data_IF_283074851259
#
_entry.id   IF_283074851259
#
_cell.length_a   1.000
_cell.length_b   1.000
_cell.length_c   1.000
_cell.angle_alpha   90.00
_cell.angle_beta   90.00
_cell.angle_gamma   90.00
#
_symmetry.space_group_name_H-M   'P 1'
#
loop_
_entity.id
_entity.type
_entity.pdbx_description
1 polymer ?
#
# COMPACT_ATOMS: atom_id res chain seq x y z
N UNK A 1 5.53 9.78 -23.96
CA UNK A 1 5.41 8.65 -23.35
C UNK A 1 4.06 7.87 -24.50
N UNK A 2 3.34 8.57 -24.83
CA UNK A 2 2.35 8.20 -25.70
C UNK A 2 2.98 7.68 -27.25
N UNK A 3 3.45 8.32 -28.02
CA UNK A 3 4.19 8.15 -28.82
C UNK A 3 5.05 7.16 -28.96
N UNK A 4 5.43 6.44 -27.90
CA UNK A 4 6.26 5.13 -27.51
C UNK A 4 5.11 3.92 -26.86
N UNK A 5 3.96 4.40 -26.95
CA UNK A 5 2.66 3.34 -26.81
C UNK A 5 2.68 2.61 -28.50
N UNK A 6 2.42 3.55 -29.16
CA UNK A 6 1.67 3.75 -30.54
C UNK A 6 2.96 3.49 -31.45
N UNK A 7 3.70 3.93 -30.80
CA UNK A 7 5.09 2.87 -31.92
C UNK A 7 5.11 1.14 -31.63
N UNK A 8 4.89 0.95 -30.49
CA UNK A 8 5.12 -0.73 -29.98
C UNK A 8 3.86 -1.41 -29.96
N UNK A 9 2.36 -0.94 -30.02
CA UNK A 9 1.31 -1.52 -29.85
C UNK A 9 0.40 -0.54 -31.19
N UNK A 10 -0.23 -1.62 -31.55
CA UNK A 10 -1.54 -1.59 -32.88
C UNK A 10 -2.99 -1.86 -32.24
N UNK A 11 -4.34 -0.89 -32.54
CA UNK A 11 -5.31 -1.47 -32.33
C UNK A 11 -5.97 0.11 -32.44
N UNK A 12 -7.54 -0.41 -33.34
CA UNK A 12 -8.20 0.49 -33.75
C UNK A 12 -8.73 1.49 -32.54
N UNK A 13 -8.67 0.81 -31.47
CA UNK A 13 -9.13 1.33 -29.83
C UNK A 13 -8.69 2.08 -29.22
N UNK A 14 -7.22 2.03 -29.57
CA UNK A 14 -6.54 2.78 -28.58
C UNK A 14 -6.40 4.34 -28.03
N UNK A 15 -6.81 5.08 -28.50
CA UNK A 15 -7.31 6.56 -27.77
C UNK A 15 -8.34 6.66 -27.19
N UNK A 16 -9.18 5.74 -26.96
CA UNK A 16 -10.20 5.56 -26.15
C UNK A 16 -9.91 4.94 -24.94
N UNK A 17 -8.92 4.49 -24.59
CA UNK A 17 -8.36 4.31 -23.72
C UNK A 17 -6.79 5.09 -23.16
N UNK A 18 -6.48 5.74 -23.62
CA UNK A 18 -5.24 6.65 -23.74
C UNK A 18 -4.89 6.96 -22.45
N UNK A 19 -6.17 7.87 -21.41
CA UNK A 19 -6.06 8.26 -20.52
C UNK A 19 -6.32 6.99 -19.24
N UNK A 20 -6.55 6.08 -19.63
CA UNK A 20 -6.38 4.95 -18.77
C UNK A 20 -4.78 4.62 -18.76
N UNK A 21 -4.46 4.22 -20.36
CA UNK A 21 -3.12 3.63 -20.35
C UNK A 21 -2.05 4.78 -19.68
N UNK A 22 -2.11 5.66 -19.70
CA UNK A 22 -1.30 6.84 -19.74
C UNK A 22 -1.03 6.76 -17.93
N UNK A 23 -2.38 7.17 -17.38
CA UNK A 23 -2.92 6.91 -15.85
C UNK A 23 -2.04 5.56 -15.15
N UNK A 24 -2.21 4.52 -15.88
CA UNK A 24 -1.67 3.39 -15.59
C UNK A 24 -0.18 3.01 -15.79
N UNK A 25 0.59 4.10 -16.43
CA UNK A 25 2.11 3.79 -16.85
C UNK A 25 2.45 4.77 -15.53
N UNK A 26 1.81 6.11 -15.23
CA UNK A 26 1.83 6.81 -13.85
C UNK A 26 2.25 5.88 -12.98
N UNK A 27 1.05 4.84 -12.48
CA UNK A 27 1.14 4.56 -11.32
C UNK A 27 2.33 3.42 -10.94
N UNK A 28 2.20 2.76 -12.57
CA UNK A 28 3.90 2.03 -12.70
C UNK A 28 4.90 2.52 -12.36
N UNK A 29 5.18 3.55 -12.87
CA UNK A 29 6.30 4.20 -12.62
C UNK A 29 6.85 4.48 -10.84
N UNK A 30 5.41 5.55 -10.84
CA UNK A 30 5.54 5.99 -9.02
C UNK A 30 5.72 3.91 -7.95
N UNK A 31 5.38 3.70 -8.54
CA UNK A 31 5.70 2.26 -7.65
C UNK A 31 6.85 1.69 -7.57
N UNK A 32 7.47 1.42 -8.66
CA UNK A 32 8.79 1.07 -9.31
C UNK A 32 9.75 2.43 -8.44
N UNK A 33 9.80 3.27 -8.81
CA UNK A 33 10.77 4.73 -8.06
C UNK A 33 10.08 4.31 -6.41
N UNK A 34 8.82 3.90 -6.02
CA UNK A 34 8.80 3.76 -4.72
C UNK A 34 9.42 2.90 -3.97
N UNK A 35 9.27 1.62 -4.31
CA UNK A 35 10.55 0.51 -4.29
C UNK A 35 11.87 0.59 -3.76
N UNK A 36 12.41 1.38 -5.31
CA UNK A 36 13.94 2.06 -4.97
C UNK A 36 14.25 2.96 -4.31
N UNK A 37 13.37 3.80 -3.67
CA UNK A 37 14.03 4.83 -2.60
C UNK A 37 13.52 4.15 -1.24
N UNK A 38 12.83 3.12 -0.97
CA UNK A 38 12.28 1.80 0.07
C UNK A 38 14.11 1.43 0.00
N UNK A 39 14.30 1.04 -0.90
CA UNK A 39 15.42 -0.52 -0.53
C UNK A 39 16.81 0.22 -0.43
N UNK A 40 17.34 1.23 -1.26
CA UNK A 40 18.29 2.08 -1.81
C UNK A 40 18.77 3.15 -0.95
N UNK A 41 17.82 4.38 -0.42
CA UNK A 41 17.74 5.13 -0.21
C UNK A 41 16.90 5.65 1.14
N UNK A 42 16.43 4.80 1.43
CA UNK A 42 14.91 5.39 2.46
C UNK A 42 16.33 5.09 4.10
N UNK A 43 16.55 6.14 5.10
CA UNK A 43 17.30 5.44 6.07
C UNK A 43 18.93 5.84 6.00
N UNK A 44 19.13 6.29 4.51
CA UNK A 44 20.67 5.77 4.32
C UNK A 44 21.59 7.40 3.80
N UNK A 45 22.09 7.57 4.88
CA UNK A 45 23.06 8.72 3.90
C UNK A 45 23.11 9.44 2.05
N UNK A 46 22.77 10.00 1.87
CA UNK A 46 23.17 10.40 0.58
C UNK A 46 24.08 10.11 -0.28
N UNK A 47 25.10 9.96 0.29
CA UNK A 47 26.49 9.55 -0.11
C UNK A 47 26.68 7.91 -0.28
N UNK A 48 25.78 7.13 0.45
CA UNK A 48 25.86 5.71 0.58
C UNK A 48 24.75 5.19 -0.86
N UNK A 49 23.44 6.33 -0.67
CA UNK A 49 22.73 6.14 -1.81
C UNK A 49 23.30 5.98 -3.29
N UNK A 50 24.03 6.86 -3.38
CA UNK A 50 24.55 7.37 -4.52
C UNK A 50 25.62 6.54 -5.08
N UNK A 51 26.50 5.40 -4.32
CA UNK A 51 26.96 4.61 -4.68
C UNK A 51 26.31 3.03 -4.71
N UNK A 52 25.16 3.20 -4.17
CA UNK A 52 24.30 2.00 -4.51
C UNK A 52 23.13 1.86 -5.43
N UNK A 53 24.05 1.90 -6.80
CA UNK A 53 23.22 1.83 -8.05
C UNK A 53 22.69 0.59 -8.65
N UNK A 54 21.02 0.57 -8.82
CA UNK A 54 20.43 -1.08 -8.69
C UNK A 54 20.59 -1.15 -10.61
N UNK A 55 21.59 -2.46 -10.76
CA UNK A 55 21.43 -3.29 -11.82
C UNK A 55 21.12 -2.58 -13.18
N UNK A 56 19.54 -2.73 -12.76
CA UNK A 56 19.06 -1.49 -14.41
C UNK A 56 18.49 -0.92 -14.87
N UNK A 57 19.25 0.10 -13.85
CA UNK A 57 19.56 1.79 -13.69
C UNK A 57 21.19 2.49 -13.98
N UNK A 58 20.24 3.39 -15.25
CA UNK A 58 21.45 4.25 -15.52
C UNK A 58 22.51 4.87 -14.16
N UNK A 59 23.64 5.32 -14.59
CA UNK A 59 23.66 6.02 -13.19
C UNK A 59 23.87 7.31 -13.28
N UNK A 60 23.89 8.26 -14.32
CA UNK A 60 23.38 9.15 -14.60
C UNK A 60 21.59 9.67 -14.02
N UNK A 61 20.77 8.60 -14.67
CA UNK A 61 19.63 8.67 -13.94
C UNK A 61 19.48 8.41 -12.82
N UNK A 62 19.76 7.39 -12.23
CA UNK A 62 20.19 7.35 -10.47
C UNK A 62 20.28 8.53 -9.77
N UNK A 63 21.68 8.87 -9.91
CA UNK A 63 22.09 10.45 -9.78
C UNK A 63 21.06 11.60 -9.63
N UNK A 64 20.28 11.62 -10.92
CA UNK A 64 19.47 12.32 -10.61
C UNK A 64 18.03 11.85 -10.11
N UNK A 65 17.83 10.74 -10.34
CA UNK A 65 16.49 10.53 -8.89
C UNK A 65 17.42 11.05 -7.26
N UNK A 66 18.25 10.63 -6.83
CA UNK A 66 18.66 11.03 -5.67
C UNK A 66 18.77 12.00 -5.57
N UNK A 67 19.67 13.36 -6.20
CA UNK A 67 19.85 14.63 -6.13
C UNK A 67 18.17 15.46 -5.94
N UNK A 68 17.84 15.16 -7.50
CA UNK A 68 16.54 16.07 -7.75
C UNK A 68 15.04 15.51 -7.56
N UNK A 69 14.78 14.37 -6.94
CA UNK A 69 13.27 14.31 -6.94
C UNK A 69 13.34 13.53 -5.23
N UNK A 70 14.20 12.77 -5.34
CA UNK A 70 14.12 12.23 -3.85
C UNK A 70 14.42 13.09 -2.68
N UNK A 71 15.20 14.33 -2.86
CA UNK A 71 16.13 15.41 -1.87
C UNK A 71 15.22 16.54 -2.25
N UNK A 72 13.58 16.12 -3.55
CA UNK A 72 13.00 17.54 -3.32
C UNK A 72 12.25 17.49 -1.90
N UNK A 73 12.30 18.94 -1.42
CA UNK A 73 11.32 19.05 -0.02
C UNK A 73 9.92 19.18 -0.28
N UNK A 74 9.28 19.03 -1.64
CA UNK A 74 7.85 18.35 -1.57
C UNK A 74 7.68 16.48 -1.45
N UNK A 75 8.58 16.06 -2.60
CA UNK A 75 8.58 14.48 -1.63
C UNK A 75 8.73 14.19 -0.38
N UNK A 76 9.77 14.99 -0.02
CA UNK A 76 10.00 14.32 1.69
C UNK A 76 9.23 14.87 2.62
N UNK A 77 8.40 16.09 2.12
CA UNK A 77 7.25 16.75 2.74
C UNK A 77 6.41 15.48 2.87
N UNK A 78 5.59 14.93 2.16
CA UNK A 78 4.99 14.14 1.68
C UNK A 78 4.87 12.82 2.13
N UNK A 79 6.27 11.84 1.84
CA UNK A 79 6.77 10.97 2.06
C UNK A 79 6.71 11.00 3.80
N UNK A 80 7.15 11.76 4.60
CA UNK A 80 6.99 12.19 5.96
C UNK A 80 5.76 12.01 6.79
N UNK A 81 4.67 12.91 5.44
CA UNK A 81 2.99 12.86 6.34
C UNK A 81 2.73 11.34 6.10
N UNK A 82 3.25 10.32 4.91
CA UNK A 82 2.60 9.47 4.59
C UNK A 82 2.98 8.39 6.03
N UNK A 83 4.14 8.17 6.27
CA UNK A 83 4.52 8.08 7.16
C UNK A 83 4.30 7.95 8.68
N UNK A 84 3.84 9.43 9.09
CA UNK A 84 2.85 10.09 9.91
C UNK A 84 1.80 9.31 10.29
N UNK A 85 0.90 9.38 9.24
CA UNK A 85 -0.51 8.79 8.87
C UNK A 85 -0.23 7.40 8.93
N UNK A 86 0.70 6.22 8.06
CA UNK A 86 0.64 5.49 8.25
C UNK A 86 0.76 4.68 10.12
N UNK A 87 1.79 5.36 10.78
CA UNK A 87 1.54 5.06 12.69
C UNK A 87 0.32 5.18 13.17
N UNK A 88 -0.53 6.17 12.67
CA UNK A 88 -1.62 6.86 13.15
C UNK A 88 -2.87 5.52 13.05
N UNK A 89 -2.16 4.40 12.10
CA UNK A 89 -3.12 3.85 11.59
C UNK A 89 -3.60 2.59 12.77
N UNK A 90 -4.32 2.65 13.45
CA UNK A 90 -5.48 1.91 14.82
C UNK A 90 -5.74 0.63 14.20
N UNK A 91 -6.47 0.52 12.91
CA UNK A 91 -7.27 -0.71 12.60
C UNK A 91 -6.70 -1.05 11.20
N UNK A 92 -6.39 -2.58 11.05
CA UNK A 92 -5.95 -2.94 9.99
C UNK A 92 -7.49 -2.76 9.08
N UNK A 93 -7.24 -2.62 7.16
CA UNK A 93 -8.27 -2.36 6.46
C UNK A 93 -8.47 -4.23 6.05
N UNK A 94 -7.54 -4.98 6.21
CA UNK A 94 -8.06 -6.26 5.39
C UNK A 94 -8.55 -7.16 6.94
N UNK A 95 -9.54 -7.82 6.41
CA UNK A 95 -9.58 -9.12 7.16
C UNK A 95 -8.61 -10.20 7.61
N UNK A 96 -8.36 -11.06 8.19
CA UNK A 96 -7.10 -11.94 8.45
C UNK A 96 -7.68 -12.82 7.00
N UNK A 97 -6.81 -13.59 6.64
CA UNK A 97 -7.21 -14.82 5.47
C UNK A 97 -8.14 -15.57 5.55
N UNK A 98 -8.72 -16.04 6.32
CA UNK A 98 -10.27 -16.80 6.93
C UNK A 98 -11.20 -15.99 6.82
N UNK A 99 -12.59 -16.21 5.46
CA UNK A 99 -13.45 -15.87 5.21
C UNK A 99 -14.51 -15.38 6.38
N UNK A 100 -14.96 -14.84 6.48
CA UNK A 100 -16.25 -14.36 7.15
C UNK A 100 -16.96 -15.89 8.31
N UNK A 101 -17.55 -16.14 6.56
CA UNK A 101 -18.21 -17.47 6.72
C UNK A 101 -17.86 -18.76 7.52
N UNK A 102 -16.64 -18.76 6.96
CA UNK A 102 -15.77 -19.75 8.00
C UNK A 102 -15.81 -20.15 9.50
N UNK A 103 -15.20 -18.28 9.98
CA UNK A 103 -15.26 -17.67 10.83
C UNK A 103 -16.60 -18.45 11.90
N UNK A 104 -17.40 -17.89 11.31
CA UNK A 104 -18.89 -17.98 11.47
C UNK A 104 -19.36 -19.18 12.00
N UNK A 105 -18.99 -19.84 10.71
CA UNK A 105 -19.20 -21.93 11.28
C UNK A 105 -18.26 -22.10 12.70
N UNK A 106 -16.94 -21.84 12.56
CA UNK A 106 -16.47 -22.34 13.50
C UNK A 106 -16.88 -21.47 15.02
N UNK A 107 -17.45 -20.68 14.98
CA UNK A 107 -17.89 -20.07 16.65
C UNK A 107 -19.14 -20.33 16.85
N UNK A 108 -20.17 -21.44 16.33
CA UNK A 108 -21.09 -21.79 16.46
C UNK A 108 -22.57 -21.93 15.83
N UNK A 109 -21.90 -21.21 14.36
CA UNK A 109 -22.51 -21.76 13.50
C UNK A 109 -22.93 -22.63 12.73
N UNK A 110 -22.51 -23.81 12.61
CA UNK A 110 -23.05 -25.04 12.62
C UNK A 110 -23.66 -25.86 13.90
N UNK A 111 -23.70 -24.82 15.03
CA UNK A 111 -24.60 -25.47 16.26
C UNK A 111 -26.15 -24.65 16.11
N UNK A 112 -26.28 -23.37 15.22
CA UNK A 112 -27.05 -23.01 15.16
C UNK A 112 -26.93 -22.02 16.22
N UNK A 113 -26.12 -21.89 17.00
CA UNK A 113 -25.79 -20.79 17.69
C UNK A 113 -24.66 -19.74 17.57
N UNK A 114 -24.82 -18.82 16.01
CA UNK A 114 -23.95 -17.94 15.16
C UNK A 114 -23.44 -17.07 16.80
N UNK A 115 -22.17 -16.47 16.02
CA UNK A 115 -21.46 -15.25 17.00
C UNK A 115 -21.83 -14.41 16.73
N UNK A 116 -21.77 -13.79 17.98
CA UNK A 116 -22.20 -11.85 17.68
C UNK A 116 -20.92 -11.32 16.76
N UNK A 117 -21.81 -10.18 16.29
CA UNK A 117 -21.03 -8.89 15.23
C UNK A 117 -19.80 -8.55 15.78
N UNK A 118 -19.27 -8.68 17.18
CA UNK A 118 -18.07 -8.38 17.78
C UNK A 118 -17.52 -9.49 18.21
N UNK A 119 -18.08 -10.56 18.13
CA UNK A 119 -16.79 -11.42 18.21
C UNK A 119 -16.40 -12.01 16.90
N UNK A 120 -17.01 -11.75 15.85
CA UNK A 120 -17.04 -11.78 14.14
C UNK A 120 -15.65 -10.67 13.80
N UNK A 121 -16.10 -9.55 14.39
CA UNK A 121 -15.17 -8.63 14.16
C UNK A 121 -13.62 -8.66 14.73
N UNK A 122 -13.58 -9.21 16.05
CA UNK A 122 -12.32 -9.60 17.31
C UNK A 122 -11.84 -10.48 15.92
N UNK A 123 -12.59 -11.83 15.74
CA UNK A 123 -11.94 -12.83 14.72
C UNK A 123 -11.11 -12.58 13.49
N UNK A 124 -12.08 -11.48 12.73
CA UNK A 124 -11.60 -11.10 11.46
C UNK A 124 -9.96 -10.29 11.43
N UNK A 125 -9.91 -9.60 13.19
CA UNK A 125 -8.60 -8.57 12.98
C UNK A 125 -8.16 -8.66 14.14
N UNK A 126 -7.72 -9.72 14.86
CA UNK A 126 -7.11 -10.15 15.69
C UNK A 126 -5.68 -10.73 15.16
N UNK A 127 -4.28 -10.48 15.41
CA UNK A 127 -3.32 -10.97 15.42
C UNK A 127 -2.80 -11.43 16.87
N UNK A 128 -1.84 -12.53 16.54
CA UNK A 128 -1.12 -13.40 17.87
C UNK A 128 -2.52 -13.21 18.70
N UNK A 129 -4.26 -13.42 18.81
CA UNK A 129 -4.81 -13.31 19.27
C UNK A 129 -5.31 -11.92 19.87
N UNK A 130 -4.36 -10.88 20.14
CA UNK A 130 -4.68 -9.71 20.38
C UNK A 130 -5.27 -8.63 19.42
N UNK A 131 -6.19 -7.50 19.43
CA UNK A 131 -6.32 -6.55 18.14
C UNK A 131 -5.23 -5.43 18.24
N UNK A 132 -4.78 -4.99 17.59
CA UNK A 132 -3.78 -3.55 17.17
C UNK A 132 -4.43 -2.56 18.07
N UNK A 133 -5.31 -2.49 18.56
CA UNK A 133 -5.90 -1.30 18.95
C UNK A 133 -7.39 -1.78 19.91
N UNK A 134 -6.73 -1.84 21.46
CA UNK A 134 -8.02 -2.50 22.03
C UNK A 134 -9.35 -1.51 22.70
N UNK A 135 -9.02 0.04 22.11
CA UNK A 135 -9.90 0.90 22.55
C UNK A 135 -10.83 0.49 21.39
N UNK A 136 -10.43 0.25 20.08
CA UNK A 136 -11.27 -0.26 19.35
C UNK A 136 -13.01 -1.25 18.95
N UNK A 137 -12.86 -2.23 20.33
CA UNK A 137 -13.61 -3.09 20.99
C UNK A 137 -14.49 -2.66 21.24
N UNK A 138 -14.34 -1.41 22.01
CA UNK A 138 -15.60 -0.65 23.27
C UNK A 138 -16.08 0.48 22.34
N UNK A 139 -15.70 0.80 21.36
CA UNK A 139 -16.59 1.83 20.46
C UNK A 139 -17.38 0.77 19.47
N UNK A 140 -17.31 -0.19 18.72
CA UNK A 140 -18.24 -0.75 18.05
C UNK A 140 -19.20 -1.50 19.12
N UNK A 141 -18.99 -1.83 20.20
CA UNK A 141 -19.90 -2.12 21.32
C UNK A 141 -21.13 -1.35 21.90
N UNK A 142 -20.66 -0.13 21.80
CA UNK A 142 -21.29 1.05 21.85
C UNK A 142 -22.16 1.30 20.48
N UNK A 143 -22.00 1.13 19.42
CA UNK A 143 -22.23 1.21 18.23
C UNK A 143 -23.59 0.82 18.04
N UNK A 144 -24.14 -1.09 19.06
CA UNK A 144 -25.18 -2.03 18.94
C UNK A 144 -26.50 -1.30 19.48
N UNK A 145 -26.59 -0.12 20.38
CA UNK A 145 -27.72 0.22 20.97
C UNK A 145 -28.64 1.26 19.81
#
# INVERSE_FOLDING_TARGET
>A
MWAAVTDKFESDDMDIHRNHILGWMKELWNKWRGQLYAKYVKGKPIQEALKNVPKRVDKKQWEWLIKEHFSTESFQARSNRNAANRTKLKMLHHIGSKPIREIIYQKGGKDDKPPDLATIFFETRKKNNILVDPEIIEKHVRLVY
#
